data_IF_696358536101
#
_entry.id   IF_696358536101
#
_cell.length_a   1.000
_cell.length_b   1.000
_cell.length_c   1.000
_cell.angle_alpha   90.00
_cell.angle_beta   90.00
_cell.angle_gamma   90.00
#
_symmetry.space_group_name_H-M   'P 1'
#
loop_
_entity.id
_entity.type
_entity.pdbx_description
1 polymer ?
#
# COMPACT_ATOMS: atom_id res chain seq x y z
N UNK A 1 1.59 21.99 14.36
CA UNK A 1 1.84 21.48 12.82
C UNK A 1 2.60 19.55 13.62
N UNK A 2 1.44 18.61 12.92
CA UNK A 2 1.65 17.60 13.94
C UNK A 2 3.08 16.99 13.02
N UNK A 3 4.43 17.09 13.60
CA UNK A 3 4.64 15.57 12.92
C UNK A 3 4.38 14.47 13.22
N UNK A 4 3.48 13.65 12.17
CA UNK A 4 2.69 12.04 12.03
C UNK A 4 4.43 11.82 11.50
N UNK A 5 4.92 11.02 12.52
CA UNK A 5 6.25 10.06 12.53
C UNK A 5 6.28 8.75 11.92
N UNK A 6 5.92 8.62 10.89
CA UNK A 6 5.35 7.39 10.08
C UNK A 6 5.91 6.27 10.45
N UNK A 7 6.27 5.66 11.26
CA UNK A 7 6.96 4.21 11.09
C UNK A 7 6.36 3.47 10.33
N UNK A 8 6.85 3.37 8.85
CA UNK A 8 6.25 2.31 8.38
C UNK A 8 7.27 0.92 8.18
N UNK A 9 7.61 0.01 9.60
CA UNK A 9 8.54 -0.54 9.93
C UNK A 9 7.06 -2.05 10.20
N UNK A 10 7.78 -3.26 9.94
CA UNK A 10 7.91 -4.45 10.35
C UNK A 10 8.60 -5.32 11.45
N UNK A 11 9.08 -4.10 12.11
CA UNK A 11 9.89 -4.82 13.21
C UNK A 11 8.85 -4.38 14.51
N UNK A 12 7.66 -5.18 14.70
CA UNK A 12 7.09 -5.59 15.74
C UNK A 12 8.22 -5.83 17.31
N UNK A 13 7.40 -5.24 18.46
CA UNK A 13 8.00 -5.56 20.05
C UNK A 13 8.17 -6.83 20.14
N UNK A 14 7.70 -7.95 19.91
CA UNK A 14 7.58 -9.27 19.47
C UNK A 14 8.57 -9.87 19.84
N UNK A 15 9.88 -8.99 18.18
CA UNK A 15 10.58 -9.66 17.45
C UNK A 15 12.36 -9.86 18.42
N UNK A 16 12.69 -10.65 18.63
CA UNK A 16 14.10 -10.51 19.16
C UNK A 16 14.95 -9.40 19.18
N UNK A 17 15.69 -8.40 19.81
CA UNK A 17 16.76 -7.57 19.37
C UNK A 17 17.69 -7.93 18.15
N UNK A 18 18.12 -9.13 17.79
CA UNK A 18 18.49 -9.20 16.04
C UNK A 18 17.69 -9.59 15.41
N UNK A 19 16.66 -10.07 15.64
CA UNK A 19 15.70 -9.74 14.57
C UNK A 19 15.13 -8.63 14.02
N UNK A 20 15.08 -7.59 15.35
CA UNK A 20 14.72 -6.43 14.79
C UNK A 20 15.67 -5.13 14.05
N UNK A 21 17.00 -6.15 14.43
CA UNK A 21 18.32 -4.98 13.70
C UNK A 21 18.04 -5.63 12.67
N UNK A 22 17.70 -6.87 12.32
CA UNK A 22 17.92 -7.54 10.76
C UNK A 22 16.91 -7.19 10.14
N UNK A 23 15.78 -6.89 11.25
CA UNK A 23 14.63 -5.96 9.60
C UNK A 23 14.59 -4.65 9.25
N UNK A 24 15.38 -3.64 10.48
CA UNK A 24 15.87 -2.84 10.15
C UNK A 24 16.88 -2.40 9.10
N UNK A 25 17.86 -3.47 9.00
CA UNK A 25 18.83 -3.44 8.10
C UNK A 25 18.42 -3.80 6.41
N UNK A 26 17.54 -5.00 6.67
CA UNK A 26 16.45 -5.29 5.48
C UNK A 26 15.43 -4.00 5.20
N UNK A 27 15.34 -3.23 5.90
CA UNK A 27 14.22 -2.03 5.34
C UNK A 27 14.81 -0.76 4.69
N UNK A 28 15.74 -0.82 5.49
CA UNK A 28 16.77 0.35 4.76
C UNK A 28 17.86 -0.03 3.70
N UNK A 29 17.92 -0.98 3.37
CA UNK A 29 18.74 -1.13 1.83
C UNK A 29 17.32 -1.88 0.94
N UNK A 30 16.07 -1.79 1.45
CA UNK A 30 14.83 -2.24 0.23
C UNK A 30 14.38 -0.31 -0.05
N UNK A 31 15.32 0.44 -0.21
CA UNK A 31 14.45 1.79 -0.32
C UNK A 31 13.45 2.12 0.33
N UNK A 32 13.08 1.90 2.06
CA UNK A 32 12.15 2.78 2.64
C UNK A 32 12.29 3.97 2.80
N UNK A 33 13.48 4.48 3.32
CA UNK A 33 13.92 5.98 3.66
C UNK A 33 13.45 6.82 2.34
N UNK A 34 13.63 6.34 1.03
CA UNK A 34 13.26 6.70 -0.22
C UNK A 34 11.63 7.32 -0.51
N UNK A 35 10.86 5.95 -0.12
CA UNK A 35 9.72 6.05 -0.18
C UNK A 35 9.15 6.71 1.15
N UNK A 36 9.41 6.69 2.11
CA UNK A 36 8.91 7.80 3.50
C UNK A 36 9.29 8.82 2.72
N UNK A 37 10.33 9.28 2.28
CA UNK A 37 10.71 10.39 1.70
C UNK A 37 10.02 11.24 0.14
N UNK A 38 9.32 10.24 -0.16
CA UNK A 38 8.17 10.48 -1.69
C UNK A 38 7.23 10.71 -1.10
N UNK A 39 6.54 10.41 -0.05
CA UNK A 39 5.12 10.02 0.82
C UNK A 39 5.45 11.63 1.79
N UNK A 40 6.40 11.90 2.21
CA UNK A 40 6.37 13.08 2.94
C UNK A 40 6.73 14.29 2.30
N UNK A 41 7.04 14.39 0.87
CA UNK A 41 6.86 15.80 -0.37
C UNK A 41 5.22 15.43 -0.80
N UNK A 42 5.05 14.14 -1.19
CA UNK A 42 3.62 14.50 -1.30
C UNK A 42 2.21 14.82 -0.61
N UNK A 43 2.45 14.68 1.04
CA UNK A 43 1.88 15.09 1.59
C UNK A 43 2.12 16.81 1.85
N UNK A 44 3.38 17.23 1.51
CA UNK A 44 3.55 18.60 1.39
C UNK A 44 3.04 19.53 0.24
N UNK A 45 2.74 18.78 -0.80
CA UNK A 45 2.06 19.17 -1.80
C UNK A 45 0.74 19.66 -1.87
N UNK A 46 0.20 19.19 -0.89
CA UNK A 46 -1.62 18.99 -0.44
C UNK A 46 -2.00 18.61 -1.88
N UNK A 47 -2.01 17.26 -2.27
CA UNK A 47 -2.62 17.34 -3.82
C UNK A 47 -4.14 16.26 -2.84
N UNK A 48 -5.04 16.54 -4.13
CA UNK A 48 -5.85 15.74 -3.63
C UNK A 48 -5.72 14.08 -3.24
N UNK A 49 -6.04 13.20 -2.76
CA UNK A 49 -6.52 11.82 -2.41
C UNK A 49 -6.20 10.79 -3.48
N UNK A 50 -7.12 11.49 -4.52
CA UNK A 50 -7.49 10.70 -5.55
C UNK A 50 -6.15 10.53 -6.61
N UNK A 51 -5.44 11.16 -6.58
CA UNK A 51 -4.61 10.92 -7.64
C UNK A 51 -3.42 10.83 -6.60
N UNK A 52 -3.13 10.25 -5.53
CA UNK A 52 -2.21 9.40 -5.06
C UNK A 52 -1.65 8.12 -5.89
N UNK A 53 -2.44 7.24 -6.12
CA UNK A 53 -1.91 6.23 -7.48
C UNK A 53 -1.27 6.80 -7.91
N UNK A 54 -1.90 8.10 -9.12
CA UNK A 54 -1.08 8.51 -9.98
C UNK A 54 0.27 8.71 -10.12
N UNK A 55 0.10 9.51 -9.00
CA UNK A 55 1.33 10.76 -7.99
C UNK A 55 2.24 9.83 -7.92
N UNK A 56 1.80 8.28 -7.14
CA UNK A 56 3.12 7.10 -6.64
C UNK A 56 3.72 6.36 -8.18
N UNK A 57 3.43 6.18 -9.25
CA UNK A 57 3.49 5.88 -10.40
C UNK A 57 4.11 6.88 -10.87
N UNK A 58 4.10 7.92 -10.93
CA UNK A 58 5.22 8.83 -11.48
C UNK A 58 6.34 9.25 -11.01
N UNK A 59 6.40 9.43 -9.68
CA UNK A 59 7.40 9.52 -8.36
C UNK A 59 8.40 8.60 -8.90
N UNK A 60 7.69 7.45 -8.72
CA UNK A 60 8.43 5.93 -8.36
C UNK A 60 9.00 5.74 -10.02
N UNK A 61 8.35 6.39 -11.37
CA UNK A 61 9.33 6.07 -12.53
C UNK A 61 8.30 5.05 -13.26
N UNK A 62 7.42 4.46 -12.86
CA UNK A 62 6.75 3.15 -12.94
C UNK A 62 6.69 3.27 -14.60
N UNK A 63 7.11 2.44 -14.98
CA UNK A 63 6.36 2.59 -16.47
C UNK A 63 5.79 1.21 -16.65
N UNK A 64 4.19 1.43 -16.90
CA UNK A 64 2.98 0.11 -17.10
C UNK A 64 2.79 -0.05 -18.20
N UNK A 65 3.29 -1.49 -19.03
CA UNK A 65 2.37 -1.94 -20.30
C UNK A 65 1.17 -2.05 -19.98
N UNK A 66 0.25 -2.28 -20.92
CA UNK A 66 -1.02 -2.62 -20.57
C UNK A 66 -1.86 -3.30 -21.74
N UNK A 67 -0.61 -3.89 -22.42
CA UNK A 67 -1.04 -5.12 -23.80
C UNK A 67 -2.41 -5.93 -23.47
N UNK A 68 -2.58 -6.38 -22.13
CA UNK A 68 -3.88 -7.17 -22.10
C UNK A 68 -5.12 -7.00 -21.56
N UNK A 69 -5.06 -5.26 -21.34
CA UNK A 69 -6.55 -5.08 -20.47
C UNK A 69 -7.00 -4.39 -21.66
N UNK A 70 -7.10 -4.05 -23.21
CA UNK A 70 -7.67 -3.88 -24.25
C UNK A 70 -8.20 -4.98 -24.79
N UNK A 71 -8.27 -6.57 -24.39
CA UNK A 71 -8.82 -8.12 -24.76
C UNK A 71 -10.04 -7.87 -23.57
N UNK A 72 -9.40 -7.62 -22.02
CA UNK A 72 -10.52 -8.24 -21.55
C UNK A 72 -10.54 -6.90 -20.00
N UNK A 73 -11.01 -5.99 -20.43
CA UNK A 73 -11.27 -4.43 -19.51
C UNK A 73 -11.87 -5.24 -18.20
N UNK A 74 -11.28 -3.83 -17.08
CA UNK A 74 -12.01 -4.63 -15.94
C UNK A 74 -13.38 -3.71 -16.22
N UNK A 75 -14.37 -4.70 -15.09
CA UNK A 75 -15.46 -4.27 -15.35
C UNK A 75 -15.84 -2.73 -14.38
N UNK A 76 -16.62 -2.18 -14.83
CA UNK A 76 -16.92 -0.69 -14.18
C UNK A 76 -17.76 -0.63 -13.30
N UNK A 77 -18.67 -1.93 -13.22
CA UNK A 77 -19.81 -1.94 -12.01
C UNK A 77 -19.85 -3.68 -12.25
N UNK A 78 -20.65 -4.05 -10.95
CA UNK A 78 -20.89 -5.39 -10.44
C UNK A 78 -19.85 -5.68 -9.54
N UNK A 79 -19.91 -6.56 -8.78
CA UNK A 79 -18.93 -7.24 -7.74
C UNK A 79 -17.75 -8.23 -8.64
N UNK A 80 -16.71 -7.68 -8.25
CA UNK A 80 -15.21 -8.09 -8.72
C UNK A 80 -14.23 -8.28 -7.62
N UNK A 81 -13.86 -9.20 -7.65
CA UNK A 81 -12.26 -9.63 -6.92
C UNK A 81 -11.22 -9.82 -8.30
N UNK A 82 -10.11 -8.88 -7.62
CA UNK A 82 -9.16 -8.88 -8.52
C UNK A 82 -8.36 -9.39 -7.83
N UNK A 83 -7.24 -10.32 -8.25
CA UNK A 83 -5.93 -11.14 -8.00
C UNK A 83 -4.68 -11.30 -8.55
N UNK A 84 -3.53 -10.51 -8.03
CA UNK A 84 -2.34 -10.72 -8.82
C UNK A 84 -0.76 -10.78 -7.93
N UNK A 85 -0.06 -11.75 -8.55
CA UNK A 85 1.01 -11.78 -8.00
C UNK A 85 1.68 -10.58 -7.44
N UNK A 86 2.44 -10.81 -6.35
CA UNK A 86 3.12 -9.91 -5.46
C UNK A 86 4.42 -10.04 -5.57
N UNK A 87 5.37 -10.34 -6.50
CA UNK A 87 6.52 -10.09 -6.43
C UNK A 87 7.63 -9.00 -6.24
N UNK A 88 6.79 -7.53 -6.69
CA UNK A 88 7.49 -6.51 -6.45
C UNK A 88 7.41 -5.91 -5.43
N UNK A 89 6.37 -5.92 -4.77
CA UNK A 89 5.77 -5.68 -3.18
C UNK A 89 5.43 -4.27 -3.33
N UNK A 90 5.72 -3.17 -3.08
CA UNK A 90 4.66 -2.05 -3.01
C UNK A 90 4.77 -1.84 -4.38
N UNK A 91 5.36 -1.47 -5.27
CA UNK A 91 5.03 -1.21 -6.86
C UNK A 91 4.04 -2.57 -7.21
N UNK A 92 3.38 -3.53 -6.95
CA UNK A 92 2.38 -3.79 -7.27
C UNK A 92 1.02 -3.41 -6.79
N UNK A 93 1.92 -3.02 -5.63
CA UNK A 93 0.09 -2.36 -4.75
C UNK A 93 -0.16 -1.14 -5.34
N UNK A 94 0.59 -0.22 -5.70
CA UNK A 94 0.68 1.25 -6.56
C UNK A 94 0.13 1.01 -7.77
N UNK A 95 0.60 -0.08 -8.55
CA UNK A 95 0.41 -0.42 -10.23
C UNK A 95 -1.48 -0.68 -10.25
N UNK A 96 -1.58 -1.52 -9.30
CA UNK A 96 -3.02 -2.01 -8.83
C UNK A 96 -4.43 -1.16 -8.24
N UNK A 97 -3.25 -0.11 -7.58
CA UNK A 97 -4.48 1.02 -7.16
C UNK A 97 -4.35 1.83 -8.61
N UNK A 98 -3.52 2.29 -8.92
CA UNK A 98 -3.30 2.92 -10.46
C UNK A 98 -4.69 2.40 -11.29
N UNK A 99 -4.49 1.52 -11.97
CA UNK A 99 -5.45 0.18 -12.62
C UNK A 99 -7.13 0.65 -11.92
N UNK A 100 -7.05 0.16 -10.97
CA UNK A 100 -8.24 0.55 -10.67
C UNK A 100 -9.13 1.52 -10.16
N UNK A 101 -8.39 3.05 -10.20
CA UNK A 101 -8.65 4.46 -10.22
C UNK A 101 -9.10 4.99 -11.35
N UNK A 102 -8.44 4.35 -12.52
CA UNK A 102 -9.06 4.60 -14.14
C UNK A 102 -10.17 3.98 -14.54
N UNK A 103 -10.87 3.17 -13.74
CA UNK A 103 -12.01 2.33 -13.82
C UNK A 103 -12.97 2.65 -12.82
N UNK A 104 -12.79 2.39 -12.19
CA UNK A 104 -14.02 2.64 -11.08
C UNK A 104 -13.27 3.02 -9.58
N UNK A 105 -13.95 3.86 -8.67
CA UNK A 105 -14.21 4.20 -7.62
C UNK A 105 -14.59 3.87 -6.23
N UNK A 106 -15.00 2.30 -6.32
CA UNK A 106 -15.86 1.64 -5.81
C UNK A 106 -15.29 0.50 -4.97
N UNK A 107 -13.55 0.64 -5.17
CA UNK A 107 -12.94 -0.34 -5.07
C UNK A 107 -12.12 -0.09 -3.45
N UNK A 108 -11.94 -1.68 -3.12
CA UNK A 108 -10.46 -1.51 -1.74
C UNK A 108 -9.77 -2.72 -1.89
N UNK A 109 -8.87 -1.88 -1.28
CA UNK A 109 -7.51 -2.84 -1.66
C UNK A 109 -6.71 -3.78 -0.25
N UNK A 110 -7.11 -4.91 0.07
CA UNK A 110 -6.59 -5.69 0.73
C UNK A 110 -4.93 -5.22 1.11
N UNK A 111 -4.76 -4.88 2.19
CA UNK A 111 -3.16 -4.79 2.37
C UNK A 111 -2.40 -4.95 3.89
N UNK A 112 -1.29 -4.99 4.06
CA UNK A 112 -0.66 -4.78 5.36
C UNK A 112 -1.33 -3.87 6.06
N UNK A 113 -1.64 -4.13 7.88
CA UNK A 113 -2.37 -3.18 8.05
C UNK A 113 -0.81 -1.77 8.47
N UNK A 114 0.00 -1.96 8.22
CA UNK A 114 1.00 -0.64 8.61
C UNK A 114 0.12 0.26 7.22
N UNK A 115 0.03 0.14 6.34
CA UNK A 115 -0.28 0.91 5.44
C UNK A 115 -1.85 1.92 5.48
N UNK A 116 -2.25 1.80 6.75
CA UNK A 116 -3.46 2.40 7.33
C UNK A 116 -3.11 3.75 7.85
N UNK A 117 -1.78 4.12 8.06
CA UNK A 117 -1.27 4.98 8.30
C UNK A 117 -1.43 6.07 6.90
N UNK A 118 -1.35 5.65 5.90
CA UNK A 118 -0.76 6.30 4.63
C UNK A 118 -2.32 6.90 4.33
N UNK A 119 -2.59 8.53 5.38
CA UNK A 119 -3.95 9.26 5.32
C UNK A 119 -5.05 9.14 3.81
N UNK A 120 -4.12 9.34 2.86
CA UNK A 120 -4.17 10.06 1.49
C UNK A 120 -5.12 8.43 0.92
N UNK A 121 -4.94 7.36 1.34
CA UNK A 121 -5.53 5.76 0.82
C UNK A 121 -6.19 5.40 2.36
N UNK A 122 -6.13 5.70 3.22
CA UNK A 122 -6.68 4.83 4.39
C UNK A 122 -8.27 4.58 4.01
N UNK A 123 -9.12 5.43 3.66
CA UNK A 123 -9.89 4.96 3.17
C UNK A 123 -10.47 3.95 1.19
N UNK A 124 -9.57 3.61 0.90
CA UNK A 124 -9.12 2.66 0.18
C UNK A 124 -8.67 1.18 0.29
N UNK A 125 -8.34 1.26 1.45
CA UNK A 125 -7.60 -0.42 1.96
C UNK A 125 -8.25 -0.87 3.06
N UNK A 126 -8.68 -2.25 2.70
CA UNK A 126 -8.84 -2.99 4.25
C UNK A 126 -7.75 -3.52 4.64
N UNK A 127 -7.06 -3.20 5.92
CA UNK A 127 -5.95 -3.69 6.52
C UNK A 127 -5.89 -4.96 6.89
N UNK A 128 -5.19 -5.78 6.68
CA UNK A 128 -4.73 -6.92 7.39
C UNK A 128 -3.25 -7.21 8.04
N UNK A 129 -3.65 -8.11 9.33
CA UNK A 129 -2.85 -8.57 10.03
C UNK A 129 -2.74 -9.85 9.98
N UNK A 130 -1.02 -9.96 9.82
CA UNK A 130 -0.47 -10.91 8.77
C UNK A 130 0.41 -11.87 10.46
N UNK A 131 0.30 -11.93 11.45
CA UNK A 131 0.47 -11.53 12.73
C UNK A 131 -0.73 -13.44 12.82
N UNK A 132 -0.16 -14.36 13.46
CA UNK A 132 -0.76 -15.81 13.52
C UNK A 132 -1.17 -16.02 14.91
N UNK A 133 -1.86 -14.54 15.49
CA UNK A 133 -2.43 -14.74 17.26
C UNK A 133 -4.17 -14.37 17.15
N UNK A 134 -4.60 -14.61 18.01
CA UNK A 134 -6.15 -14.10 18.25
C UNK A 134 -6.63 -12.83 18.04
N UNK A 135 -5.41 -12.04 18.45
CA UNK A 135 -5.99 -10.45 18.43
C UNK A 135 -5.86 -9.95 16.94
N UNK A 136 -5.18 -10.47 16.03
CA UNK A 136 -4.81 -10.71 14.43
C UNK A 136 -5.68 -10.93 13.79
N UNK A 137 -6.58 -11.94 14.06
CA UNK A 137 -7.68 -12.92 13.98
C UNK A 137 -8.67 -11.60 14.06
N UNK A 138 -9.31 -11.53 15.32
CA UNK A 138 -10.43 -10.70 15.66
C UNK A 138 -10.14 -9.28 14.62
N UNK A 139 -9.11 -8.58 14.76
CA UNK A 139 -9.18 -7.34 13.99
C UNK A 139 -9.27 -7.69 12.75
N UNK A 140 -8.94 -8.76 12.11
CA UNK A 140 -8.68 -9.16 10.43
C UNK A 140 -10.10 -9.53 9.95
N UNK A 141 -11.26 -9.95 10.86
CA UNK A 141 -12.82 -9.92 11.28
C UNK A 141 -13.59 -8.59 11.03
N UNK A 142 -13.28 -7.28 12.00
CA UNK A 142 -13.47 -6.44 12.40
C UNK A 142 -13.16 -5.10 10.97
N UNK A 143 -12.05 -5.61 10.30
CA UNK A 143 -11.67 -4.61 9.42
C UNK A 143 -12.66 -4.76 7.82
N UNK A 144 -13.72 -6.05 7.86
CA UNK A 144 -14.66 -6.40 6.39
C UNK A 144 -15.71 -5.13 6.99
#
# INVERSE_FOLDING_TARGET
MVQNNLAFTFASTEVSPLGRAIIKITELSTGKLKLKKLYDQYLNENRPPELFWHDAVDKLKIKIDLHFLEKDPIPKTGRLIIVANHAFGVADGVIMGYLLTKVRQDYKLITHKVLRQAEAIKEKIIPFDFEKNKEALKNNIQSR
#
